data_IF_460960285718
#
_entry.id   IF_460960285718
#
_cell.length_a   1.000
_cell.length_b   1.000
_cell.length_c   1.000
_cell.angle_alpha   90.00
_cell.angle_beta   90.00
_cell.angle_gamma   90.00
#
_symmetry.space_group_name_H-M   'P 1'
#
loop_
_entity.id
_entity.type
_entity.pdbx_description
1 polymer ?
#
# COMPACT_ATOMS: atom_id res chain seq x y z
N UNK A 1 42.85 36.42 -39.08
CA UNK A 1 41.26 35.57 -40.06
C UNK A 1 40.31 34.57 -38.57
N UNK A 2 39.61 35.23 -38.67
CA UNK A 2 37.78 34.33 -38.48
C UNK A 2 37.50 33.48 -37.48
N UNK A 3 37.44 33.14 -36.32
CA UNK A 3 36.42 32.95 -35.98
C UNK A 3 35.59 33.07 -34.80
N UNK A 4 34.56 33.60 -33.81
CA UNK A 4 34.10 33.55 -32.68
C UNK A 4 33.01 32.88 -32.76
N UNK A 5 33.13 31.48 -32.47
CA UNK A 5 32.03 30.56 -32.12
C UNK A 5 31.53 30.02 -30.82
N UNK A 6 32.64 30.60 -29.74
CA UNK A 6 31.99 30.13 -28.38
C UNK A 6 31.13 30.65 -27.48
N UNK A 7 30.25 31.45 -28.16
CA UNK A 7 29.13 32.33 -27.59
C UNK A 7 27.56 31.82 -28.02
N UNK A 8 27.09 30.68 -27.58
CA UNK A 8 25.70 30.21 -27.48
C UNK A 8 25.72 28.97 -26.98
N UNK A 9 26.73 28.02 -26.21
CA UNK A 9 26.49 27.21 -25.29
C UNK A 9 25.55 27.86 -23.45
N UNK A 10 25.74 29.18 -23.54
CA UNK A 10 25.68 29.56 -22.01
C UNK A 10 24.42 29.49 -21.49
N UNK A 11 23.02 29.63 -22.46
CA UNK A 11 21.87 29.99 -22.27
C UNK A 11 20.60 28.97 -22.10
N UNK A 12 21.03 27.67 -22.15
CA UNK A 12 19.91 26.66 -22.04
C UNK A 12 19.70 25.65 -20.48
N UNK A 13 20.61 26.10 -19.86
CA UNK A 13 21.04 25.59 -18.33
C UNK A 13 19.91 25.90 -16.97
N UNK A 14 19.06 27.14 -17.52
CA UNK A 14 18.07 27.44 -16.30
C UNK A 14 16.64 27.35 -16.22
N UNK A 15 16.47 25.73 -16.49
CA UNK A 15 15.27 25.93 -16.80
C UNK A 15 14.39 25.23 -15.80
N UNK A 16 15.02 24.14 -14.76
CA UNK A 16 14.64 23.21 -14.29
C UNK A 16 13.97 23.45 -12.69
N UNK A 17 14.62 24.86 -12.38
CA UNK A 17 14.25 25.07 -10.81
C UNK A 17 12.30 25.22 -10.79
N UNK A 18 11.55 24.47 -10.80
CA UNK A 18 10.23 24.31 -10.28
C UNK A 18 10.34 24.08 -9.19
N UNK A 19 9.00 24.48 -8.60
CA UNK A 19 8.84 24.81 -6.97
C UNK A 19 8.93 23.38 -6.83
N UNK A 20 9.57 22.66 -5.96
CA UNK A 20 9.11 21.43 -5.28
C UNK A 20 7.89 21.98 -4.29
N UNK A 21 6.92 21.66 -4.27
CA UNK A 21 5.95 21.51 -3.94
C UNK A 21 5.40 20.34 -2.18
N UNK A 22 6.07 20.80 -1.38
CA UNK A 22 6.24 20.28 -0.36
C UNK A 22 4.89 19.51 0.12
N UNK A 23 4.86 18.53 0.05
CA UNK A 23 3.35 17.90 0.72
C UNK A 23 3.68 18.22 1.84
N UNK A 24 2.31 18.62 2.55
CA UNK A 24 1.69 18.81 3.75
C UNK A 24 1.96 17.87 4.82
N UNK A 25 2.58 18.21 6.04
CA UNK A 25 3.14 16.80 6.75
C UNK A 25 1.83 16.54 7.44
N UNK A 26 1.56 14.96 6.90
CA UNK A 26 0.25 14.29 7.39
C UNK A 26 0.22 14.63 8.99
N UNK A 27 -0.70 15.41 9.51
CA UNK A 27 -1.23 15.33 10.64
C UNK A 27 -1.30 14.01 11.40
N UNK A 28 -0.73 13.80 12.32
CA UNK A 28 -0.74 12.02 13.28
C UNK A 28 -2.02 11.89 14.04
N UNK A 29 -2.58 10.56 13.75
CA UNK A 29 -3.81 10.30 13.99
C UNK A 29 -4.24 10.76 15.42
N UNK A 30 -5.34 11.25 15.66
CA UNK A 30 -5.52 11.68 17.28
C UNK A 30 -5.08 10.45 18.36
N UNK A 31 -4.52 10.03 19.12
CA UNK A 31 -4.57 8.77 19.72
C UNK A 31 -5.91 8.08 19.86
N UNK A 32 -5.74 6.72 20.09
CA UNK A 32 -6.98 6.10 20.09
C UNK A 32 -8.16 5.77 18.67
N UNK A 33 -7.40 6.69 17.83
CA UNK A 33 -8.02 6.42 16.77
C UNK A 33 -7.44 5.26 15.60
N UNK A 34 -6.82 4.55 15.82
CA UNK A 34 -5.74 3.21 14.97
C UNK A 34 -6.72 2.11 15.17
N UNK A 35 -7.16 0.86 14.72
CA UNK A 35 -7.32 0.05 15.04
C UNK A 35 -6.17 -1.25 13.96
N UNK A 36 -5.72 -2.11 15.01
CA UNK A 36 -4.95 -2.53 14.36
C UNK A 36 -5.86 -4.36 14.36
N UNK A 37 -5.42 -4.43 12.83
CA UNK A 37 -6.21 -5.88 12.44
C UNK A 37 -5.21 -7.31 12.53
N UNK A 38 -5.96 -8.35 12.90
CA UNK A 38 -5.80 -9.29 12.65
C UNK A 38 -4.85 -9.88 11.13
N UNK A 39 -3.62 -9.98 11.27
CA UNK A 39 -2.82 -10.82 10.39
C UNK A 39 -3.42 -11.38 8.89
N UNK A 40 -3.53 -10.33 7.83
CA UNK A 40 -3.46 -10.87 6.40
C UNK A 40 -2.52 -12.06 5.57
N UNK A 41 -3.37 -13.38 5.24
CA UNK A 41 -2.29 -14.10 4.58
C UNK A 41 -3.11 -14.29 3.17
N UNK A 42 -2.65 -13.32 2.52
CA UNK A 42 -2.74 -13.18 1.45
C UNK A 42 -2.11 -14.43 0.18
N UNK A 43 -2.15 -15.42 -0.18
CA UNK A 43 -1.35 -15.93 -1.58
C UNK A 43 -0.79 -15.01 -2.45
N UNK A 44 -0.13 -15.44 -2.99
CA UNK A 44 1.16 -15.23 -4.08
C UNK A 44 1.10 -16.39 -5.06
N UNK A 45 0.90 -15.97 -6.79
CA UNK A 45 1.05 -16.48 -7.68
C UNK A 45 1.98 -16.30 -8.63
N UNK A 46 2.24 -17.04 -9.14
CA UNK A 46 3.42 -17.19 -10.64
C UNK A 46 2.70 -16.52 -11.55
N UNK A 47 3.57 -16.12 -12.76
CA UNK A 47 3.25 -15.88 -13.80
C UNK A 47 1.95 -16.65 -14.43
N UNK A 48 2.31 -17.34 -14.37
CA UNK A 48 1.54 -19.00 -14.87
C UNK A 48 -0.06 -19.16 -13.60
N UNK A 49 -0.16 -18.00 -13.21
CA UNK A 49 -1.33 -18.38 -12.08
C UNK A 49 -0.95 -19.80 -11.13
N UNK A 50 -0.04 -20.08 -10.50
CA UNK A 50 0.04 -21.08 -10.15
C UNK A 50 0.31 -20.95 -8.39
N UNK A 51 0.23 -20.91 -7.55
CA UNK A 51 0.56 -21.13 -5.69
C UNK A 51 1.88 -21.06 -6.08
N UNK A 52 2.48 -19.33 -5.88
CA UNK A 52 4.20 -19.64 -5.19
C UNK A 52 4.04 -19.62 -3.34
N UNK A 53 3.82 -19.22 -2.85
CA UNK A 53 3.67 -18.97 -1.35
C UNK A 53 2.78 -18.05 -1.11
N UNK A 54 2.50 -17.71 0.22
CA UNK A 54 2.08 -16.31 0.89
C UNK A 54 2.99 -15.48 1.71
N UNK A 55 2.20 -13.99 1.45
CA UNK A 55 2.51 -13.10 2.28
C UNK A 55 1.25 -12.97 3.56
N UNK A 56 2.28 -12.86 4.69
CA UNK A 56 1.50 -12.54 5.70
C UNK A 56 1.69 -10.91 6.05
N UNK A 57 0.39 -10.30 5.95
CA UNK A 57 0.66 -8.96 6.00
C UNK A 57 -0.30 -8.40 7.70
N UNK A 58 0.68 -7.50 7.88
CA UNK A 58 0.21 -6.56 9.09
C UNK A 58 -0.47 -5.37 8.87
N UNK A 59 -1.59 -5.09 9.08
CA UNK A 59 -2.46 -4.03 8.97
C UNK A 59 -3.06 -2.87 9.82
N UNK A 60 -2.77 -1.60 9.79
CA UNK A 60 -3.43 -0.43 10.84
C UNK A 60 -4.49 0.28 9.96
N UNK A 61 -5.67 0.44 10.97
CA UNK A 61 -7.18 1.33 9.82
C UNK A 61 -6.68 2.10 10.60
N UNK A 62 -7.09 3.59 9.75
CA UNK A 62 -7.08 4.80 10.84
C UNK A 62 -8.30 5.58 10.58
N UNK A 63 -8.99 5.20 11.68
CA UNK A 63 -10.64 5.92 11.99
C UNK A 63 -10.45 7.53 12.05
N UNK A 64 -11.67 8.07 11.96
CA UNK A 64 -11.89 9.33 11.87
C UNK A 64 -11.25 10.28 13.21
N UNK A 65 -12.47 8.96 14.31
CA UNK A 65 -12.43 9.56 15.74
C UNK A 65 -12.62 8.21 16.35
N UNK A 66 -11.74 8.33 17.86
CA UNK A 66 -12.04 7.39 18.86
C UNK A 66 -13.00 6.56 18.56
N UNK A 67 -14.59 6.88 18.82
CA UNK A 67 -15.68 6.81 18.56
C UNK A 67 -16.02 6.11 17.27
N UNK A 68 -15.12 6.58 16.20
CA UNK A 68 -15.07 5.72 14.76
C UNK A 68 -14.43 4.45 15.11
N UNK A 69 -13.20 4.17 15.61
CA UNK A 69 -12.73 3.31 16.21
C UNK A 69 -13.02 2.19 16.54
N UNK A 70 -13.41 2.29 17.54
CA UNK A 70 -15.01 1.59 18.26
C UNK A 70 -16.09 0.74 17.57
N UNK A 71 -16.59 1.64 16.66
CA UNK A 71 -17.30 1.22 15.65
C UNK A 71 -16.70 0.45 14.93
N UNK A 72 -15.43 0.64 14.30
CA UNK A 72 -14.61 -0.67 13.40
C UNK A 72 -14.58 -1.75 14.28
N UNK A 73 -14.07 -1.33 15.69
CA UNK A 73 -13.46 -2.78 16.29
C UNK A 73 -14.69 -3.35 16.24
N UNK A 74 -16.11 -3.22 16.62
CA UNK A 74 -16.67 -4.13 16.00
C UNK A 74 -17.20 -4.53 14.86
N UNK A 75 -16.26 -3.77 14.14
CA UNK A 75 -16.86 -4.82 12.53
C UNK A 75 -15.77 -5.75 12.07
N UNK A 76 -14.18 -5.67 12.63
CA UNK A 76 -13.16 -5.94 12.64
C UNK A 76 -13.58 -7.91 11.91
N UNK A 77 -14.53 -8.48 12.32
CA UNK A 77 -14.46 -10.34 11.66
C UNK A 77 -14.92 -9.99 10.73
N UNK A 78 -15.97 -8.73 10.59
CA UNK A 78 -16.10 -8.93 8.86
C UNK A 78 -15.45 -8.24 7.67
N UNK A 79 -14.70 -7.42 8.50
CA UNK A 79 -13.48 -6.60 7.61
C UNK A 79 -12.41 -7.61 6.99
N UNK A 80 -12.16 -8.54 8.03
CA UNK A 80 -11.24 -9.49 8.03
C UNK A 80 -11.79 -10.18 6.59
N UNK A 81 -12.59 -11.23 6.54
CA UNK A 81 -13.54 -11.77 5.88
C UNK A 81 -13.42 -11.10 4.11
N UNK A 82 -13.59 -9.85 4.50
CA UNK A 82 -13.70 -9.36 2.84
C UNK A 82 -12.83 -9.03 2.38
N UNK A 83 -11.66 -8.73 3.65
CA UNK A 83 -9.75 -8.94 3.06
C UNK A 83 -9.55 -10.46 2.88
N UNK A 84 -9.90 -11.38 3.37
CA UNK A 84 -9.41 -13.08 2.66
C UNK A 84 -10.02 -13.52 1.31
N UNK A 85 -11.55 -12.79 1.22
CA UNK A 85 -12.48 -12.77 0.12
C UNK A 85 -11.17 -12.31 -1.08
N UNK A 86 -10.79 -10.80 -0.97
CA UNK A 86 -10.44 -9.71 -1.61
C UNK A 86 -8.92 -10.48 -2.43
N UNK A 87 -8.50 -10.59 -1.55
CA UNK A 87 -6.51 -11.03 -1.59
C UNK A 87 -6.78 -12.85 -2.12
N UNK A 88 -7.86 -13.40 -2.05
CA UNK A 88 -7.55 -15.22 -2.57
C UNK A 88 -8.36 -14.61 -4.29
N UNK A 89 -9.47 -13.31 -4.10
CA UNK A 89 -9.92 -13.14 -5.67
C UNK A 89 -8.83 -13.01 -6.82
N UNK A 90 -7.77 -11.90 -6.23
CA UNK A 90 -6.73 -11.21 -7.15
C UNK A 90 -5.35 -11.40 -5.95
N UNK A 91 -4.78 -12.02 -6.61
CA UNK A 91 -3.61 -12.96 -5.89
C UNK A 91 -2.45 -11.79 -6.02
N UNK A 92 -0.92 -11.51 -4.69
CA UNK A 92 -0.17 -11.28 -4.92
C UNK A 92 0.67 -11.88 -5.85
N UNK A 93 1.62 -10.94 -6.80
CA UNK A 93 2.60 -11.59 -7.44
C UNK A 93 3.43 -11.73 -6.86
N UNK A 94 4.04 -13.66 -7.16
CA UNK A 94 4.84 -14.15 -6.55
C UNK A 94 6.36 -13.78 -6.72
N UNK A 95 7.06 -12.52 -6.33
CA UNK A 95 8.22 -12.15 -6.58
C UNK A 95 9.21 -12.50 -5.52
N UNK A 96 9.09 -13.20 -4.83
CA UNK A 96 10.37 -13.43 -3.85
C UNK A 96 10.72 -12.34 -2.73
N UNK A 97 10.33 -11.33 -3.36
CA UNK A 97 10.97 -10.19 -2.57
C UNK A 97 10.10 -9.38 -2.03
N UNK A 98 9.35 -9.23 -0.62
CA UNK A 98 8.19 -8.22 -0.36
C UNK A 98 8.46 -6.81 -0.20
N UNK A 99 9.67 -6.39 -1.03
CA UNK A 99 9.81 -5.09 -1.63
C UNK A 99 9.22 -4.46 -2.65
N UNK A 100 9.37 -5.91 -3.82
CA UNK A 100 8.50 -6.11 -4.87
C UNK A 100 7.45 -5.89 -4.77
N UNK A 101 6.10 -6.34 -3.55
CA UNK A 101 4.76 -6.02 -3.97
C UNK A 101 4.07 -4.55 -3.81
N UNK A 102 3.66 -4.01 -4.48
CA UNK A 102 3.83 -2.91 -4.74
C UNK A 102 2.23 -2.24 -3.33
N UNK A 103 2.69 -1.91 -2.47
CA UNK A 103 2.03 -1.60 -1.38
C UNK A 103 0.52 -0.41 -1.45
N UNK A 104 0.71 0.56 -2.30
CA UNK A 104 0.04 1.33 -3.26
C UNK A 104 -1.40 1.00 -3.36
N UNK A 105 -1.71 0.21 -4.74
CA UNK A 105 -2.58 -0.65 -4.87
C UNK A 105 -3.23 -1.71 -3.88
N UNK A 106 -2.63 -2.83 -3.40
CA UNK A 106 -2.99 -3.22 -2.35
C UNK A 106 -4.07 -2.50 -0.73
N UNK A 107 -3.00 -1.52 -0.44
CA UNK A 107 -3.73 -0.62 0.45
C UNK A 107 -4.91 -0.18 -0.07
N UNK A 108 -4.75 0.64 -1.26
CA UNK A 108 -6.44 1.27 -2.09
C UNK A 108 -7.65 -0.01 -2.09
N UNK A 109 -7.22 -0.84 -2.53
CA UNK A 109 -8.34 -2.01 -3.00
C UNK A 109 -8.73 -2.17 -1.38
N UNK A 110 -8.08 -2.80 -0.45
CA UNK A 110 -8.17 -3.07 1.17
C UNK A 110 -8.95 -1.53 1.84
N UNK A 111 -8.63 -0.46 1.40
CA UNK A 111 -9.27 0.53 1.95
C UNK A 111 -10.37 0.53 1.43
N UNK A 112 -10.60 0.30 0.50
CA UNK A 112 -12.58 0.70 -0.34
C UNK A 112 -12.93 -0.81 0.31
N UNK A 113 -12.92 -1.96 1.08
CA UNK A 113 -13.12 -2.97 1.73
C UNK A 113 -13.57 -2.39 2.92
N UNK A 114 -12.69 -1.69 3.30
CA UNK A 114 -12.72 -1.70 4.76
C UNK A 114 -14.00 -0.25 5.02
N UNK A 115 -13.52 0.92 4.07
CA UNK A 115 -14.82 1.47 3.84
C UNK A 115 -16.37 0.96 3.81
N UNK A 116 -16.50 0.32 3.00
CA UNK A 116 -17.51 -0.79 2.57
C UNK A 116 -18.40 -1.15 3.60
N UNK A 117 -17.59 -1.88 4.25
CA UNK A 117 -18.10 -2.53 5.51
C UNK A 117 -18.38 -1.32 6.74
N UNK A 118 -17.18 -1.18 7.52
CA UNK A 118 -17.33 -0.12 8.61
C UNK A 118 -18.05 1.20 7.99
N UNK A 119 -17.91 1.90 7.02
CA UNK A 119 -18.59 3.10 6.37
C UNK A 119 -17.18 3.98 6.33
N UNK A 120 -17.73 4.48 5.14
CA UNK A 120 -16.75 5.13 4.27
C UNK A 120 -16.36 6.82 5.08
N UNK A 121 -17.18 7.25 5.82
CA UNK A 121 -17.00 8.49 6.62
C UNK A 121 -16.07 7.86 8.20
N UNK A 122 -15.82 7.05 8.45
CA UNK A 122 -15.56 5.77 9.47
C UNK A 122 -13.93 5.86 9.20
N UNK A 123 -13.61 5.06 8.23
CA UNK A 123 -12.12 5.07 8.03
C UNK A 123 -11.57 6.23 7.25
N UNK A 124 -10.73 6.68 7.79
CA UNK A 124 -9.74 7.94 6.62
C UNK A 124 -8.50 6.79 6.00
N UNK A 125 -7.97 6.40 6.37
CA UNK A 125 -6.64 5.09 5.79
C UNK A 125 -6.65 4.04 6.50
N UNK A 126 -5.92 2.92 5.62
CA UNK A 126 -5.30 2.06 5.68
C UNK A 126 -3.85 1.86 5.54
N UNK A 127 -2.82 1.88 6.36
CA UNK A 127 -1.12 1.66 6.10
C UNK A 127 -0.68 -0.18 6.38
N UNK A 128 -0.19 -0.38 5.60
CA UNK A 128 0.57 -1.39 5.48
C UNK A 128 2.21 -1.44 6.61
N UNK A 129 1.70 -1.78 7.73
CA UNK A 129 2.78 -1.97 9.08
C UNK A 129 4.17 -2.83 8.29
N UNK A 130 3.96 -3.81 7.67
CA UNK A 130 5.01 -4.55 7.60
C UNK A 130 4.39 -5.78 6.82
N UNK A 131 5.11 -6.37 5.53
CA UNK A 131 4.56 -8.09 4.58
C UNK A 131 6.23 -8.85 4.96
N UNK A 132 5.81 -10.13 5.22
CA UNK A 132 6.73 -10.90 5.27
C UNK A 132 6.26 -11.91 4.30
N UNK A 133 6.81 -12.74 3.70
CA UNK A 133 6.93 -13.71 2.58
C UNK A 133 7.22 -14.81 2.74
N UNK A 134 6.51 -15.99 2.37
CA UNK A 134 7.42 -17.47 2.51
C UNK A 134 6.94 -18.13 1.17
N UNK A 135 8.03 -18.61 0.42
CA UNK A 135 7.36 -19.00 -0.39
C UNK A 135 7.57 -20.76 -0.73
N UNK A 136 6.59 -21.31 -1.35
CA UNK A 136 6.75 -22.75 -1.45
C UNK A 136 8.05 -23.35 -1.51
N UNK A 137 8.28 -24.70 -1.35
CA UNK A 137 9.60 -25.45 -1.08
C UNK A 137 9.71 -26.07 -2.39
N UNK A 138 9.10 -25.54 -3.82
CA UNK A 138 8.79 -26.13 -5.26
C UNK A 138 8.68 -25.22 -6.33
N UNK A 139 8.84 -24.20 -6.01
CA UNK A 139 8.48 -23.15 -7.24
C UNK A 139 9.64 -22.28 -7.24
N UNK A 140 10.24 -22.84 -8.54
CA UNK A 140 11.37 -21.81 -9.38
C UNK A 140 11.36 -20.72 -9.66
N UNK A 141 12.14 -20.08 -8.87
CA UNK A 141 12.43 -18.31 -9.10
C UNK A 141 12.59 -18.00 -10.47
N UNK A 142 11.60 -18.31 -11.65
CA UNK A 142 11.92 -18.03 -12.66
C UNK A 142 11.97 -16.20 -12.44
#
# INVERSE_FOLDING_TARGET
>A
MKAPFALVFAVLLGLLAGPAVAAPAAKAPPPGSSVEMPYLVAPMATDEGRLAGYAYISIKLVARSPNSAVKIRGKVPFIQDAFVRDVNRDMLPATGDPAKIDRAPLAARLLADARRIAGAAEVVSLEIIRIQVTTLRDTPQG
#
